data_IF_721238755391
#
_entry.id   IF_721238755391
#
_cell.length_a   1.000
_cell.length_b   1.000
_cell.length_c   1.000
_cell.angle_alpha   90.00
_cell.angle_beta   90.00
_cell.angle_gamma   90.00
#
_symmetry.space_group_name_H-M   'P 1'
#
loop_
_entity.id
_entity.type
_entity.pdbx_description
1 polymer ?
#
# COMPACT_ATOMS: atom_id res chain seq x y z
N UNK A 1 -21.66 28.61 9.30
CA UNK A 1 -21.33 27.72 10.59
C UNK A 1 -21.02 26.28 10.15
N UNK A 2 -20.67 25.70 9.75
CA UNK A 2 -20.90 23.95 8.69
C UNK A 2 -20.38 23.72 10.47
N UNK A 3 -21.44 22.37 10.65
CA UNK A 3 -21.23 21.29 11.95
C UNK A 3 -20.16 20.60 11.38
N UNK A 4 -19.33 20.14 12.29
CA UNK A 4 -18.11 19.27 12.28
C UNK A 4 -19.02 17.96 12.37
N UNK A 5 -19.37 17.11 11.56
CA UNK A 5 -20.47 16.21 10.91
C UNK A 5 -18.96 14.77 11.13
N UNK A 6 -19.15 14.17 12.56
CA UNK A 6 -18.54 12.90 12.46
C UNK A 6 -18.96 11.80 12.19
N UNK A 7 -18.67 11.31 11.27
CA UNK A 7 -19.48 9.94 10.60
C UNK A 7 -18.56 9.06 11.02
N UNK A 8 -19.43 7.73 11.79
CA UNK A 8 -18.44 6.89 12.34
C UNK A 8 -18.32 5.61 11.38
N UNK A 9 -17.36 5.22 10.99
CA UNK A 9 -17.20 4.10 10.04
C UNK A 9 -15.87 3.07 10.75
N UNK A 10 -16.03 2.10 10.56
CA UNK A 10 -15.16 0.70 10.55
C UNK A 10 -14.76 0.14 9.49
N UNK A 11 -13.39 -1.14 9.60
CA UNK A 11 -13.12 -1.86 8.63
C UNK A 11 -14.13 -2.80 8.46
N UNK A 12 -14.83 -3.54 7.27
CA UNK A 12 -14.91 -4.93 6.87
C UNK A 12 -14.35 -5.50 6.32
N UNK A 13 -15.06 -6.77 6.27
CA UNK A 13 -13.65 -8.02 5.52
C UNK A 13 -14.09 -7.67 3.54
N UNK A 14 -13.16 -7.44 2.87
CA UNK A 14 -12.85 -7.03 1.36
C UNK A 14 -13.82 -8.60 0.74
N UNK A 15 -14.57 -9.26 0.55
CA UNK A 15 -15.24 -10.49 -0.22
C UNK A 15 -15.02 -10.01 -1.95
N UNK A 16 -15.07 -8.89 -2.50
CA UNK A 16 -14.84 -8.45 -3.70
C UNK A 16 -13.84 -9.20 -4.57
N UNK A 17 -13.56 -9.35 -5.40
CA UNK A 17 -12.45 -10.03 -6.36
C UNK A 17 -11.48 -8.42 -6.32
N UNK A 18 -10.47 -9.08 -6.01
CA UNK A 18 -9.38 -7.88 -5.97
C UNK A 18 -8.43 -8.06 -7.12
N UNK A 19 -7.25 -6.91 -7.37
CA UNK A 19 -6.23 -7.51 -8.35
C UNK A 19 -5.20 -6.44 -7.42
N UNK A 20 -4.52 -7.08 -6.94
CA UNK A 20 -3.32 -6.42 -6.00
C UNK A 20 -2.29 -6.08 -6.96
N UNK A 21 -2.22 -4.31 -6.54
CA UNK A 21 -0.93 -3.34 -7.24
C UNK A 21 0.13 -3.08 -6.16
N UNK A 22 0.49 -3.56 -5.57
CA UNK A 22 1.42 -3.69 -4.12
C UNK A 22 1.44 -4.63 -3.43
N UNK A 23 2.72 -4.68 -2.98
CA UNK A 23 2.38 -5.91 -2.03
C UNK A 23 3.46 -5.05 -0.43
N UNK A 24 3.23 -5.41 0.53
CA UNK A 24 3.05 -4.58 2.14
C UNK A 24 3.73 -4.84 2.88
N UNK A 25 5.01 -4.66 3.19
CA UNK A 25 5.35 -5.85 4.36
C UNK A 25 5.76 -4.39 5.88
N UNK A 26 5.65 -5.03 6.85
CA UNK A 26 5.62 -4.60 7.98
C UNK A 26 7.01 -5.24 8.95
N UNK A 27 7.30 -4.24 9.48
CA UNK A 27 8.20 -5.11 10.64
C UNK A 27 8.82 -5.77 10.28
N UNK A 28 9.71 -7.08 10.56
CA UNK A 28 10.25 -8.03 10.12
C UNK A 28 10.31 -9.06 9.13
N UNK A 29 8.86 -8.31 8.48
CA UNK A 29 8.15 -8.99 7.25
C UNK A 29 9.21 -8.27 5.80
N UNK A 30 9.82 -6.52 6.35
CA UNK A 30 10.51 -6.21 5.22
C UNK A 30 11.83 -6.68 4.89
N UNK A 31 12.88 -7.29 5.48
CA UNK A 31 13.91 -7.98 5.10
C UNK A 31 13.93 -9.34 5.10
N UNK A 32 12.65 -9.61 5.28
CA UNK A 32 12.43 -11.25 4.33
C UNK A 32 11.81 -10.74 3.18
N UNK A 33 11.06 -9.94 2.53
CA UNK A 33 10.58 -9.49 1.48
C UNK A 33 11.88 -9.25 0.60
N UNK A 34 12.53 -8.08 1.17
CA UNK A 34 14.38 -7.82 0.27
C UNK A 34 14.72 -9.14 0.22
N UNK A 35 14.82 -10.07 0.93
CA UNK A 35 15.89 -10.57 0.70
C UNK A 35 15.25 -12.12 -0.60
N UNK A 36 13.81 -11.96 -0.20
CA UNK A 36 13.41 -13.06 -1.49
C UNK A 36 13.95 -12.45 -3.08
N UNK A 37 13.58 -10.71 -3.05
CA UNK A 37 14.30 -10.21 -3.84
C UNK A 37 15.32 -10.40 -4.64
N UNK A 38 16.32 -10.57 -3.48
CA UNK A 38 17.46 -10.62 -4.09
C UNK A 38 17.90 -11.57 -4.47
N UNK A 39 17.01 -13.03 -3.88
CA UNK A 39 17.47 -14.29 -4.25
C UNK A 39 16.82 -15.06 -5.55
N UNK A 40 16.10 -13.69 -6.11
CA UNK A 40 15.10 -14.43 -7.22
C UNK A 40 15.65 -13.03 -8.28
N UNK A 41 16.20 -12.62 -8.80
CA UNK A 41 16.57 -11.72 -9.07
C UNK A 41 16.48 -11.56 -10.91
N UNK A 42 16.57 -12.83 -10.63
CA UNK A 42 16.62 -13.31 -12.35
C UNK A 42 15.00 -13.57 -12.97
N UNK A 43 14.27 -13.83 -11.88
CA UNK A 43 12.93 -13.78 -12.08
C UNK A 43 11.95 -12.54 -11.82
N UNK A 44 12.54 -11.39 -11.49
CA UNK A 44 12.10 -10.03 -11.44
C UNK A 44 12.69 -8.68 -12.39
N UNK A 45 11.97 -8.39 -13.22
CA UNK A 45 12.50 -7.02 -13.85
C UNK A 45 12.21 -6.18 -13.14
N UNK A 46 13.41 -5.29 -12.38
CA UNK A 46 13.23 -4.58 -11.28
C UNK A 46 12.65 -3.32 -11.74
N UNK A 47 12.73 -2.78 -13.14
CA UNK A 47 12.32 -1.70 -13.42
C UNK A 47 10.57 -1.43 -13.41
N UNK A 48 10.30 -2.78 -13.26
CA UNK A 48 8.79 -2.78 -13.40
C UNK A 48 8.01 -2.35 -12.07
N UNK A 49 8.76 -2.21 -10.84
CA UNK A 49 8.09 -1.93 -9.38
C UNK A 49 8.77 -0.30 -8.95
N UNK A 50 8.17 0.28 -8.68
CA UNK A 50 8.26 1.26 -7.14
C UNK A 50 8.03 1.00 -6.08
N UNK A 51 8.88 1.76 -5.40
CA UNK A 51 8.38 1.72 -3.81
C UNK A 51 8.51 2.65 -2.91
N UNK A 52 7.68 2.70 -1.95
CA UNK A 52 7.87 3.72 -0.87
C UNK A 52 8.29 2.64 0.30
N UNK A 53 9.16 3.68 0.94
CA UNK A 53 9.59 3.49 2.55
C UNK A 53 9.29 4.16 3.35
N UNK A 54 9.30 3.37 4.79
CA UNK A 54 9.27 4.44 5.97
C UNK A 54 10.24 3.52 7.07
N UNK A 55 10.18 4.01 8.33
CA UNK A 55 11.07 3.31 9.46
C UNK A 55 10.60 1.61 9.55
N UNK A 56 9.22 1.71 9.42
CA UNK A 56 8.54 0.10 9.70
C UNK A 56 7.92 -0.50 8.24
N UNK A 57 7.96 0.18 8.08
CA UNK A 57 7.44 -0.91 6.58
C UNK A 57 8.26 -0.55 5.18
N UNK A 58 8.00 -1.18 3.67
CA UNK A 58 7.56 -0.51 2.56
C UNK A 58 6.82 -1.29 2.19
N UNK A 59 6.52 -0.24 0.47
CA UNK A 59 5.75 -0.62 0.07
C UNK A 59 5.63 -0.78 -1.36
N UNK A 60 5.60 -1.89 -2.10
CA UNK A 60 6.65 -2.24 -3.53
C UNK A 60 5.23 -2.58 -4.61
N UNK A 61 5.17 -1.46 -5.49
CA UNK A 61 4.13 -1.49 -6.22
C UNK A 61 4.66 -2.04 -7.81
N UNK A 62 3.89 -2.52 -8.18
CA UNK A 62 4.32 -3.04 -9.24
C UNK A 62 2.62 -3.85 -10.22
N UNK A 63 2.48 -4.06 -11.62
CA UNK A 63 1.70 -5.10 -11.43
C UNK A 63 1.10 -6.46 -11.35
N UNK A 64 0.05 -6.93 -10.65
CA UNK A 64 -0.56 -8.51 -10.16
C UNK A 64 0.32 -9.40 -10.34
N UNK A 65 0.51 -9.18 -11.70
CA UNK A 65 1.36 -10.48 -11.76
C UNK A 65 2.80 -10.71 -11.47
N UNK A 66 3.19 -9.59 -11.27
CA UNK A 66 4.97 -9.36 -10.98
C UNK A 66 4.77 -9.42 -9.11
N UNK A 67 3.91 -9.35 -8.50
CA UNK A 67 3.83 -9.43 -6.81
C UNK A 67 4.49 -10.78 -6.59
N UNK A 68 5.36 -10.60 -5.12
CA UNK A 68 6.06 -11.62 -4.97
C UNK A 68 4.94 -12.03 -3.67
N UNK A 69 4.49 -13.46 -3.60
CA UNK A 69 3.71 -14.41 -3.17
C UNK A 69 5.03 -14.84 -1.94
N UNK A 70 4.76 -14.00 -0.97
CA UNK A 70 5.69 -14.95 0.33
C UNK A 70 4.38 -14.77 1.80
N UNK A 71 5.29 -15.44 2.67
CA UNK A 71 4.68 -15.67 3.85
C UNK A 71 4.62 -13.67 4.93
N UNK A 72 3.53 -13.17 5.44
CA UNK A 72 3.57 -12.46 6.18
C UNK A 72 3.21 -10.72 5.67
N UNK A 73 3.61 -11.28 3.86
CA UNK A 73 2.75 -9.87 3.41
C UNK A 73 2.03 -9.43 3.33
N UNK A 74 1.18 -8.45 3.08
CA UNK A 74 0.09 -8.13 2.70
C UNK A 74 -0.10 -7.48 1.62
N UNK A 75 -1.34 -7.14 0.86
CA UNK A 75 -1.64 -6.72 -0.46
C UNK A 75 -2.20 -5.08 -0.27
N UNK A 76 -1.80 -4.16 -1.62
CA UNK A 76 -2.81 -3.18 -1.99
C UNK A 76 -2.70 -3.07 -3.02
N UNK A 77 -4.53 -2.21 -3.04
CA UNK A 77 -4.97 -1.62 -4.59
C UNK A 77 -5.06 -0.47 -4.35
N UNK A 78 -5.60 0.60 -5.15
CA UNK A 78 -6.26 1.73 -5.55
C UNK A 78 -8.24 1.37 -5.59
N UNK A 79 -8.54 2.45 -5.24
CA UNK A 79 -9.83 2.07 -5.30
C UNK A 79 -10.50 2.64 -6.43
N UNK A 80 -11.04 1.60 -7.47
CA UNK A 80 -11.20 1.93 -9.16
C UNK A 80 -12.43 3.23 -9.39
N UNK A 81 -13.35 3.50 -8.03
CA UNK A 81 -13.87 4.82 -8.07
C UNK A 81 -13.44 6.24 -7.53
N UNK A 82 -12.35 5.82 -6.99
CA UNK A 82 -11.51 6.76 -6.36
C UNK A 82 -9.95 6.40 -6.01
N UNK A 83 -9.32 6.19 -7.42
CA UNK A 83 -7.96 6.27 -7.71
C UNK A 83 -7.16 7.00 -6.27
N UNK A 84 -7.38 8.16 -6.32
CA UNK A 84 -6.73 8.42 -4.79
C UNK A 84 -6.37 7.89 -3.50
N UNK A 85 -7.25 7.02 -3.32
CA UNK A 85 -7.19 6.54 -1.84
C UNK A 85 -6.79 5.05 -2.27
N UNK A 86 -5.67 4.44 -1.68
CA UNK A 86 -5.22 3.09 -2.24
C UNK A 86 -5.90 2.53 -0.70
N UNK A 87 -6.03 1.02 -0.65
CA UNK A 87 -6.96 0.54 0.65
C UNK A 87 -5.92 -0.72 0.46
N UNK A 88 -6.15 -1.73 2.00
CA UNK A 88 -5.62 -3.22 2.19
C UNK A 88 -6.68 -3.77 1.07
N UNK A 89 -6.04 -5.01 0.48
CA UNK A 89 -6.95 -5.88 -0.17
C UNK A 89 -7.45 -6.72 0.51
N UNK A 90 -7.62 -6.87 1.89
CA UNK A 90 -8.57 -7.57 2.65
C UNK A 90 -9.47 -6.71 3.40
N UNK A 91 -9.76 -5.58 3.40
CA UNK A 91 -10.38 -4.91 4.31
C UNK A 91 -11.00 -3.69 3.55
N UNK A 92 -11.95 -3.47 3.69
CA UNK A 92 -12.81 -1.86 2.86
C UNK A 92 -13.80 -1.56 4.05
N UNK A 93 -13.69 0.29 4.03
CA UNK A 93 -14.35 0.83 5.02
C UNK A 93 -16.11 0.72 4.67
N UNK A 94 -16.56 0.75 5.89
CA UNK A 94 -17.94 0.44 6.05
C UNK A 94 -18.93 1.59 5.42
N UNK A 95 -18.14 2.80 5.02
CA UNK A 95 -18.87 4.07 4.54
C UNK A 95 -18.35 4.22 2.52
N UNK A 96 -18.63 4.90 1.76
CA UNK A 96 -18.32 5.37 1.05
C UNK A 96 -16.61 5.79 0.43
N UNK A 97 -16.02 5.14 -0.39
CA UNK A 97 -14.55 5.27 -0.80
C UNK A 97 -13.91 6.99 -1.12
N UNK A 98 -15.47 7.44 -1.73
CA UNK A 98 -15.45 8.99 -2.19
C UNK A 98 -14.99 10.05 -0.82
N UNK A 99 -16.08 9.74 0.20
CA UNK A 99 -16.18 10.19 1.55
C UNK A 99 -14.95 9.96 1.76
N UNK A 100 -14.37 9.04 2.70
CA UNK A 100 -13.09 8.66 3.07
C UNK A 100 -12.28 9.36 2.03
N UNK A 101 -11.96 8.84 1.26
CA UNK A 101 -10.93 9.82 0.07
C UNK A 101 -11.04 11.35 0.28
N UNK A 102 -12.21 11.85 0.40
CA UNK A 102 -12.03 13.16 0.53
C UNK A 102 -11.44 13.65 1.79
N UNK A 103 -12.14 12.94 3.20
CA UNK A 103 -11.70 12.98 4.32
C UNK A 103 -10.00 13.25 4.76
N UNK A 104 -9.61 11.67 4.24
CA UNK A 104 -8.12 11.81 4.25
C UNK A 104 -7.23 13.00 3.32
N UNK A 105 -7.62 13.17 2.06
CA UNK A 105 -6.96 14.07 1.51
C UNK A 105 -7.33 15.52 2.06
N UNK A 106 -7.94 16.21 2.73
CA UNK A 106 -8.03 17.22 3.38
C UNK A 106 -7.48 17.33 4.50
N UNK A 107 -7.47 16.37 5.28
CA UNK A 107 -6.80 15.87 7.06
C UNK A 107 -5.51 16.23 6.72
N UNK A 108 -4.93 15.41 5.87
CA UNK A 108 -3.28 14.70 4.96
C UNK A 108 -2.55 15.81 4.11
N UNK A 109 -3.65 16.55 3.35
CA UNK A 109 -2.95 16.93 2.04
C UNK A 109 -1.61 16.58 1.22
N UNK A 110 -2.20 15.55 0.95
CA UNK A 110 -1.29 14.49 0.32
C UNK A 110 -2.16 12.91 -0.68
N UNK A 111 -1.87 13.12 -1.95
CA UNK A 111 -2.40 12.14 -3.01
C UNK A 111 -1.62 11.57 -4.46
N UNK A 112 -1.37 10.40 -4.58
CA UNK A 112 -2.61 8.69 -3.75
C UNK A 112 -1.72 8.77 -2.41
N UNK A 113 -2.87 8.16 -1.92
CA UNK A 113 -2.34 7.90 -0.10
C UNK A 113 -3.33 6.20 -0.07
N UNK A 114 -1.91 5.35 0.98
CA UNK A 114 -2.45 4.46 1.34
C UNK A 114 -3.05 4.64 2.83
N UNK A 115 -4.41 4.07 3.07
CA UNK A 115 -5.14 3.75 4.57
C UNK A 115 -4.95 2.85 4.85
N UNK A 116 -4.47 2.38 5.85
CA UNK A 116 -3.87 0.90 6.33
C UNK A 116 -4.53 0.86 7.89
N UNK A 117 -5.04 -0.88 7.64
CA UNK A 117 -6.02 -0.75 9.28
C UNK A 117 -5.42 -1.38 10.23
N UNK A 118 -3.73 -2.21 10.27
CA UNK A 118 -2.95 -2.54 11.25
C UNK A 118 -1.78 -2.61 10.56
N UNK A 119 -0.88 -1.52 11.23
CA UNK A 119 -1.11 -0.76 12.23
C UNK A 119 -1.84 0.85 11.47
N UNK A 120 -2.75 0.86 12.55
CA UNK A 120 -3.31 2.10 11.68
C UNK A 120 -2.11 3.64 11.24
N UNK A 121 -2.20 3.17 9.99
CA UNK A 121 -1.46 4.75 9.38
C UNK A 121 -1.98 5.10 8.05
N UNK A 122 -1.51 6.25 7.64
CA UNK A 122 -1.60 6.90 6.10
C UNK A 122 -0.27 7.28 5.41
N UNK A 123 -0.31 6.33 4.10
CA UNK A 123 1.02 6.16 3.67
C UNK A 123 1.04 6.77 2.77
N UNK A 124 1.59 8.62 2.23
CA UNK A 124 1.51 9.42 1.12
C UNK A 124 2.16 8.10 0.33
N UNK A 125 1.65 8.12 -1.17
CA UNK A 125 2.37 7.17 -2.04
C UNK A 125 2.53 8.44 -3.45
N UNK A 126 2.65 9.67 -3.04
CA UNK A 126 3.05 10.61 -3.94
C UNK A 126 4.52 10.94 -4.31
N UNK A 127 5.65 10.04 -3.86
CA UNK A 127 6.78 9.98 -3.30
C UNK A 127 7.64 9.24 -3.91
N UNK A 128 7.04 7.98 -5.07
CA UNK A 128 7.59 6.53 -5.41
C UNK A 128 9.31 6.56 -6.01
N UNK A 129 9.75 5.70 -5.49
CA UNK A 129 11.53 5.55 -6.18
C UNK A 129 11.46 4.31 -6.50
N UNK A 130 12.17 4.08 -8.26
CA UNK A 130 12.49 2.65 -8.60
C UNK A 130 13.23 1.95 -7.72
N UNK A 131 12.52 0.49 -8.26
CA UNK A 131 13.20 -0.62 -7.12
C UNK A 131 14.56 -0.96 -7.89
N UNK A 132 15.53 -0.69 -7.02
CA UNK A 132 16.83 -1.09 -7.71
C UNK A 132 17.51 -1.99 -6.93
N UNK A 133 18.80 -2.97 -7.85
CA UNK A 133 19.75 -3.60 -7.05
C UNK A 133 20.42 -3.42 -5.62
N UNK A 134 21.21 -1.91 -5.74
CA UNK A 134 21.56 -1.19 -4.80
C UNK A 134 20.54 -1.23 -3.64
N UNK A 135 19.49 -0.39 -4.08
CA UNK A 135 17.98 -0.11 -2.69
C UNK A 135 18.13 -1.75 -1.88
N UNK A 136 17.95 -2.77 -3.17
CA UNK A 136 17.60 -4.11 -2.20
C UNK A 136 18.87 -4.57 -1.28
N UNK A 137 20.11 -3.68 -1.97
CA UNK A 137 21.51 -4.36 -0.79
C UNK A 137 21.52 -3.26 0.40
N UNK A 138 20.97 -2.37 0.33
CA UNK A 138 21.52 -0.77 1.35
C UNK A 138 20.24 -0.71 1.66
N UNK A 139 18.87 -0.96 1.68
CA UNK A 139 17.82 -0.31 2.12
C UNK A 139 17.22 -1.20 3.35
N UNK A 140 17.85 -1.54 4.08
CA UNK A 140 17.44 -2.30 4.95
C UNK A 140 17.73 -1.07 6.27
#
# INVERSE_FOLDING_TARGET
MCSNINIPWHWQINNDPITPLAVVAWYDVVPRLFNHFRQNLSKYDLSKYQFVKGDSFVVIIGKSSLLPWIDGVQYAMFDSQEPRLWLPSHAKPSISTSLLAKAVCHRFSREPVLLWDHPKVVIPLDRQWPLTKEFLQNGL
#
